data_IF_552997633799
#
_entry.id   IF_552997633799
#
_cell.length_a   1.000
_cell.length_b   1.000
_cell.length_c   1.000
_cell.angle_alpha   90.00
_cell.angle_beta   90.00
_cell.angle_gamma   90.00
#
_symmetry.space_group_name_H-M   'P 1'
#
loop_
_entity.id
_entity.type
_entity.pdbx_description
1 polymer ?
#
# COMPACT_ATOMS: atom_id res chain seq x y z
N UNK A 1 14.22 10.28 -5.50
CA UNK A 1 13.26 8.76 -5.69
C UNK A 1 14.07 7.70 -5.73
N UNK A 2 14.08 6.87 -4.82
CA UNK A 2 14.92 5.54 -4.10
C UNK A 2 14.10 4.43 -4.59
N UNK A 3 14.56 3.39 -5.25
CA UNK A 3 13.64 2.22 -5.55
C UNK A 3 14.28 1.25 -4.73
N UNK A 4 13.85 0.01 -4.01
CA UNK A 4 14.61 -1.27 -3.86
C UNK A 4 13.86 -2.57 -3.44
N UNK A 5 13.97 -2.96 -4.43
CA UNK A 5 13.34 -4.89 -4.55
C UNK A 5 13.45 -5.22 -3.08
N UNK A 6 12.62 -5.83 -2.51
CA UNK A 6 12.65 -6.37 -1.17
C UNK A 6 12.20 -7.37 -1.32
N UNK A 7 12.28 -8.36 -2.41
CA UNK A 7 12.24 -9.61 -2.50
C UNK A 7 10.64 -10.12 -2.95
N UNK A 8 10.36 -11.38 -2.40
CA UNK A 8 9.04 -11.94 -2.91
C UNK A 8 8.39 -12.14 -1.51
N UNK A 9 7.24 -11.73 -1.26
CA UNK A 9 6.43 -12.09 -0.37
C UNK A 9 5.06 -12.75 -0.78
N UNK A 10 4.64 -13.75 0.36
CA UNK A 10 3.48 -14.36 -0.14
C UNK A 10 2.35 -13.49 1.46
N UNK A 11 1.24 -12.83 0.83
CA UNK A 11 -0.16 -12.45 0.95
C UNK A 11 -0.97 -13.50 0.73
N UNK A 12 -2.24 -13.17 1.50
CA UNK A 12 -3.51 -14.52 1.38
C UNK A 12 -3.26 -15.65 0.04
N UNK A 13 -1.82 -16.07 0.47
CA UNK A 13 -1.96 -17.54 -0.30
C UNK A 13 -1.93 -17.01 -1.65
N UNK A 14 -1.04 -15.83 -2.05
CA UNK A 14 -0.46 -15.33 -3.25
C UNK A 14 1.02 -15.06 -2.86
N UNK A 15 1.96 -15.37 -3.98
CA UNK A 15 3.38 -14.36 -3.93
C UNK A 15 3.42 -13.27 -4.94
N UNK A 16 3.71 -12.26 -4.18
CA UNK A 16 4.13 -10.86 -4.63
C UNK A 16 5.28 -10.45 -4.97
N UNK A 17 6.21 -9.42 -5.79
CA UNK A 17 7.10 -8.65 -5.82
C UNK A 17 7.24 -7.39 -4.95
N UNK A 18 7.73 -7.50 -3.90
CA UNK A 18 7.77 -6.07 -2.76
C UNK A 18 8.64 -5.21 -2.99
N UNK A 19 8.34 -4.31 -3.77
CA UNK A 19 9.11 -3.29 -3.87
C UNK A 19 8.84 -1.96 -2.95
N UNK A 20 9.93 -0.98 -2.53
CA UNK A 20 9.99 0.04 -1.73
C UNK A 20 10.57 1.40 -2.80
N UNK A 21 9.87 2.09 -2.02
CA UNK A 21 9.94 3.52 -3.10
C UNK A 21 9.98 4.13 -2.11
N UNK A 22 11.10 5.42 -1.71
CA UNK A 22 11.40 6.07 -1.22
C UNK A 22 11.54 7.30 -1.44
N UNK A 23 10.63 8.63 -0.72
CA UNK A 23 11.21 10.22 -1.48
C UNK A 23 11.92 10.51 -0.42
N UNK A 24 12.58 11.54 -0.77
CA UNK A 24 13.13 12.46 0.52
C UNK A 24 12.81 14.16 0.32
N UNK A 25 12.57 14.36 1.32
CA UNK A 25 12.70 16.03 1.02
C UNK A 25 13.43 16.55 1.40
N UNK A 26 13.54 17.62 0.72
CA UNK A 26 14.65 18.54 1.11
C UNK A 26 13.91 19.90 1.66
N UNK A 27 14.76 20.61 2.28
CA UNK A 27 14.38 22.16 3.04
C UNK A 27 13.58 22.27 3.80
N UNK A 28 13.69 21.08 4.77
CA UNK A 28 12.76 21.30 6.22
C UNK A 28 13.05 20.97 7.36
N UNK A 29 14.42 21.39 7.56
CA UNK A 29 14.68 20.95 8.70
C UNK A 29 14.81 20.04 9.29
N UNK A 30 13.99 18.99 8.63
CA UNK A 30 13.46 17.79 9.44
C UNK A 30 13.20 16.98 8.55
N UNK A 31 14.44 15.93 8.79
CA UNK A 31 14.78 14.74 7.22
C UNK A 31 13.57 13.46 7.75
N UNK A 32 12.11 14.01 6.89
CA UNK A 32 11.65 12.85 7.06
C UNK A 32 11.20 11.72 5.44
N UNK A 33 11.61 10.74 5.25
CA UNK A 33 11.02 10.27 4.22
C UNK A 33 9.55 9.69 3.72
N UNK A 34 8.76 10.16 2.73
CA UNK A 34 7.43 9.49 2.69
C UNK A 34 7.98 7.87 2.13
N UNK A 35 8.05 6.76 2.52
CA UNK A 35 8.11 6.01 1.98
C UNK A 35 6.90 4.82 1.35
N UNK A 36 6.76 4.28 0.45
CA UNK A 36 5.84 3.35 -0.40
C UNK A 36 6.34 1.80 -0.42
N UNK A 37 5.65 0.97 -0.10
CA UNK A 37 5.31 -0.46 -0.28
C UNK A 37 4.68 -0.33 -1.23
N UNK A 38 4.96 -1.75 -2.25
CA UNK A 38 4.45 -1.93 -3.19
C UNK A 38 4.20 -3.53 -3.51
N UNK A 39 3.35 -4.16 -3.27
CA UNK A 39 3.65 -5.99 -3.38
C UNK A 39 2.42 -5.98 -5.00
N UNK A 40 3.47 -6.25 -5.79
CA UNK A 40 2.76 -6.21 -7.24
C UNK A 40 2.54 -8.29 -7.61
N UNK A 41 2.15 -8.33 -8.26
CA UNK A 41 0.86 -9.53 -8.32
C UNK A 41 2.19 -10.53 -9.15
N UNK A 42 2.71 -11.63 -8.91
CA UNK A 42 3.85 -12.07 -9.90
C UNK A 42 3.03 -12.87 -11.42
N UNK A 43 2.05 -13.02 -11.64
CA UNK A 43 1.40 -13.69 -12.76
C UNK A 43 0.87 -12.81 -13.74
N UNK A 44 0.39 -11.38 -13.25
CA UNK A 44 -0.32 -10.06 -13.99
C UNK A 44 0.41 -9.07 -14.09
N UNK A 45 1.20 -8.58 -12.60
CA UNK A 45 1.76 -6.97 -12.49
C UNK A 45 1.00 -6.21 -11.76
N UNK A 46 -0.07 -6.71 -11.39
CA UNK A 46 -1.10 -6.14 -10.63
C UNK A 46 -0.37 -5.61 -9.61
N UNK A 47 -0.65 -4.46 -8.50
CA UNK A 47 -0.40 -4.03 -7.26
C UNK A 47 -1.95 -4.68 -6.92
N UNK A 48 -1.27 -5.70 -5.71
CA UNK A 48 -2.30 -6.01 -5.00
C UNK A 48 -2.48 -5.11 -3.84
N UNK A 49 -1.44 -5.02 -3.33
CA UNK A 49 -1.73 -3.95 -2.01
C UNK A 49 -0.35 -3.43 -1.83
N UNK A 50 -0.64 -1.95 -1.21
CA UNK A 50 0.59 -0.86 -0.58
C UNK A 50 0.42 -0.37 0.27
N UNK A 51 1.56 -0.18 0.85
CA UNK A 51 1.34 1.03 2.10
C UNK A 51 2.16 2.22 2.01
N UNK A 52 2.49 2.95 2.99
CA UNK A 52 2.67 3.87 2.62
C UNK A 52 2.60 4.87 4.01
N UNK A 53 3.39 5.58 4.54
CA UNK A 53 3.91 6.50 5.52
C UNK A 53 3.80 7.70 5.60
N UNK A 54 2.90 9.19 6.02
CA UNK A 54 2.78 9.82 5.98
C UNK A 54 2.77 10.80 6.98
N UNK A 55 3.45 12.26 7.13
CA UNK A 55 3.30 12.61 8.30
C UNK A 55 2.52 13.24 8.76
N UNK A 56 1.97 13.66 9.95
CA UNK A 56 0.77 14.74 9.89
C UNK A 56 1.06 14.96 11.31
N UNK A 57 0.59 16.23 12.08
CA UNK A 57 1.02 16.78 12.98
C UNK A 57 1.86 16.78 14.09
N UNK A 58 3.13 16.48 13.23
CA UNK A 58 4.37 15.51 14.39
C UNK A 58 4.37 14.57 14.26
N UNK A 59 3.28 13.78 13.76
CA UNK A 59 3.32 12.43 14.17
C UNK A 59 3.62 11.62 12.94
N UNK A 60 4.17 10.20 13.23
CA UNK A 60 4.12 9.54 11.59
C UNK A 60 2.92 8.76 11.52
N UNK A 61 2.21 8.60 10.78
CA UNK A 61 1.28 7.57 10.42
C UNK A 61 1.25 6.42 9.02
N UNK A 62 0.48 5.46 8.98
CA UNK A 62 0.79 4.33 8.09
C UNK A 62 -0.68 4.29 7.66
N UNK A 63 -0.45 4.10 6.27
CA UNK A 63 -1.94 2.98 6.04
C UNK A 63 -1.71 1.92 5.18
N UNK A 64 -2.31 0.80 5.04
CA UNK A 64 -1.99 -0.44 4.06
C UNK A 64 -3.58 -0.41 3.32
N UNK A 65 -3.38 -0.95 2.01
CA UNK A 65 -4.51 -0.79 1.36
C UNK A 65 -4.54 -2.17 0.19
N UNK A 66 -5.47 -2.79 0.58
CA UNK A 66 -5.83 -4.01 -0.01
C UNK A 66 -6.83 -3.85 -1.41
N UNK A 67 -6.06 -4.26 -2.87
CA UNK A 67 -6.94 -4.37 -3.97
C UNK A 67 -7.76 -5.26 -4.05
N UNK A 68 -9.09 -5.08 -4.32
CA UNK A 68 -10.14 -5.99 -4.61
C UNK A 68 -10.90 -5.49 -5.66
N UNK A 69 -12.20 -6.91 -6.06
CA UNK A 69 -12.69 -6.62 -7.36
C UNK A 69 -12.36 -5.97 -8.26
N UNK A 70 -11.09 -6.71 -8.68
CA UNK A 70 -10.60 -6.58 -10.78
C UNK A 70 -11.52 -6.31 -10.85
N UNK A 71 -11.72 -5.64 -12.32
CA UNK A 71 -12.05 -5.94 -13.52
C UNK A 71 -11.79 -4.84 -14.63
N UNK A 72 -12.16 -5.77 -15.62
CA UNK A 72 -11.47 -4.82 -17.68
C UNK A 72 -12.59 -4.62 -17.84
N UNK A 73 -12.25 -2.83 -18.53
CA UNK A 73 -13.32 -2.07 -18.98
C UNK A 73 -12.60 -1.50 -19.69
N UNK A 74 -12.69 -1.72 -21.36
CA UNK A 74 -11.57 -1.65 -22.54
C UNK A 74 -10.25 -1.35 -22.27
N UNK A 75 -9.71 -2.74 -21.69
CA UNK A 75 -8.50 -3.58 -21.46
C UNK A 75 -7.95 -2.43 -20.52
N UNK A 76 -8.44 -1.86 -20.06
CA UNK A 76 -8.24 -1.17 -18.17
C UNK A 76 -8.71 -1.96 -17.48
N UNK A 77 -7.23 -2.19 -16.15
CA UNK A 77 -8.03 -3.45 -15.32
C UNK A 77 -7.91 -1.57 -14.15
N UNK A 78 -9.22 -1.70 -13.27
CA UNK A 78 -9.78 -0.98 -12.66
C UNK A 78 -9.63 -2.18 -11.09
N UNK A 79 -9.36 -1.16 -9.63
CA UNK A 79 -9.79 -2.22 -8.84
C UNK A 79 -9.76 -0.99 -8.11
N UNK A 80 -10.95 -1.67 -7.12
CA UNK A 80 -11.37 -0.90 -5.41
C UNK A 80 -10.29 -1.35 -4.62
N UNK A 81 -9.92 -0.29 -3.63
CA UNK A 81 -9.24 -1.07 -2.26
C UNK A 81 -9.82 -0.71 -0.83
N UNK A 82 -9.64 -1.50 -0.48
CA UNK A 82 -10.00 -1.89 1.46
C UNK A 82 -8.82 -0.53 1.65
N UNK A 83 -8.62 0.14 2.88
CA UNK A 83 -7.81 1.20 3.41
C UNK A 83 -8.02 0.42 4.82
N UNK A 84 -6.58 0.27 5.64
CA UNK A 84 -6.72 -0.20 6.55
C UNK A 84 -5.65 0.86 7.50
N UNK A 85 -5.71 0.82 8.70
CA UNK A 85 -4.76 1.41 9.72
C UNK A 85 -4.16 -0.01 11.03
N UNK A 86 -3.01 0.29 11.23
CA UNK A 86 -2.57 -0.16 12.42
C UNK A 86 -3.37 -0.09 13.69
N UNK A 87 -4.06 -0.74 14.14
CA UNK A 87 -4.57 -0.74 15.67
C UNK A 87 -3.80 0.37 16.72
N UNK A 88 -2.31 -0.30 16.72
CA UNK A 88 -1.59 0.47 17.28
C UNK A 88 -0.83 1.41 16.42
N UNK A 89 -1.00 2.87 16.85
CA UNK A 89 -0.42 3.65 16.52
C UNK A 89 1.05 3.92 16.26
N UNK A 90 2.00 3.19 17.51
CA UNK A 90 2.87 3.12 17.47
C UNK A 90 3.82 2.13 16.40
N UNK A 91 3.38 0.95 15.64
CA UNK A 91 3.51 0.00 14.93
C UNK A 91 4.39 1.00 13.83
N UNK A 92 5.56 -0.24 13.95
CA UNK A 92 6.28 -0.09 12.62
C UNK A 92 6.22 0.08 11.22
N UNK A 93 6.27 0.79 10.17
CA UNK A 93 5.97 0.97 8.97
C UNK A 93 5.91 -0.51 8.46
N UNK A 94 7.26 -1.05 8.34
CA UNK A 94 7.87 -2.61 8.06
C UNK A 94 7.28 -2.99 8.41
N UNK A 95 6.44 -3.60 9.61
CA UNK A 95 5.30 -4.77 10.13
C UNK A 95 4.37 -4.46 9.61
N UNK A 96 3.46 -4.10 8.61
CA UNK A 96 2.29 -3.72 8.24
C UNK A 96 1.54 -4.96 7.47
N UNK A 97 2.73 -5.83 6.85
CA UNK A 97 2.63 -6.98 5.65
C UNK A 97 2.23 -8.21 6.87
N UNK A 98 3.03 -7.90 8.63
CA UNK A 98 2.67 -9.42 9.17
C UNK A 98 1.78 -8.60 10.26
N UNK A 99 1.08 -7.29 10.40
CA UNK A 99 0.06 -7.00 11.42
C UNK A 99 -1.34 -7.49 10.43
N UNK A 100 -0.96 -7.49 9.08
CA UNK A 100 -2.24 -7.79 8.19
C UNK A 100 -2.38 -8.83 8.42
N UNK A 101 -1.90 -9.80 7.94
CA UNK A 101 -1.79 -11.64 7.99
C UNK A 101 -2.21 -11.67 9.62
N UNK A 102 -1.99 -11.10 10.83
CA UNK A 102 -2.18 -11.37 12.28
C UNK A 102 -3.65 -10.91 12.44
N UNK A 103 -4.48 -10.02 11.44
CA UNK A 103 -5.70 -9.64 12.03
C UNK A 103 -5.76 -8.07 12.68
N UNK A 104 -4.60 -7.37 13.09
CA UNK A 104 -4.12 -6.27 13.42
C UNK A 104 -4.30 -4.91 13.29
N UNK A 105 -4.61 -5.18 11.83
CA UNK A 105 -5.51 -3.79 11.18
C UNK A 105 -6.55 -3.75 11.33
N UNK A 106 -6.94 -2.45 11.37
CA UNK A 106 -8.40 -2.12 11.75
C UNK A 106 -8.77 -1.39 10.13
N UNK A 107 -10.10 -2.00 9.35
CA UNK A 107 -10.58 -1.16 8.04
C UNK A 107 -11.23 0.29 8.62
N UNK A 108 -10.59 1.47 7.48
CA UNK A 108 -11.28 2.99 7.80
C UNK A 108 -12.27 2.75 7.03
N UNK A 109 -11.83 2.54 5.59
CA UNK A 109 -13.04 2.92 4.41
C UNK A 109 -12.49 1.73 3.52
N UNK A 110 -13.34 2.07 2.29
CA UNK A 110 -13.77 1.12 1.20
C UNK A 110 -12.98 2.70 0.14
N UNK A 111 -12.09 2.35 -1.03
CA UNK A 111 -11.92 3.40 -1.64
C UNK A 111 -12.58 2.21 -3.24
N UNK A 112 -14.02 2.63 -3.47
CA UNK A 112 -14.78 1.95 -4.68
C UNK A 112 -14.62 3.21 -5.74
N UNK A 113 -14.48 2.46 -7.03
CA UNK A 113 -14.54 3.06 -8.45
C UNK A 113 -16.51 3.09 -9.01
N UNK A 114 -16.94 3.87 -8.57
CA UNK A 114 -18.62 3.31 -9.29
C UNK A 114 -18.50 4.14 -11.02
N UNK A 115 -19.23 3.84 -11.84
CA UNK A 115 -19.65 4.31 -12.98
C UNK A 115 -18.68 4.70 -14.08
N UNK A 116 -17.55 3.90 -13.80
CA UNK A 116 -16.38 4.43 -14.67
C UNK A 116 -16.76 3.83 -16.34
N UNK A 117 -16.52 5.25 -16.83
CA UNK A 117 -16.28 4.93 -18.52
C UNK A 117 -15.22 5.93 -18.73
N UNK A 118 -14.74 5.02 -19.98
CA UNK A 118 -13.30 5.36 -20.58
C UNK A 118 -13.69 5.80 -21.80
N UNK A 119 -13.20 6.90 -22.28
CA UNK A 119 -13.41 8.02 -23.36
C UNK A 119 -11.91 8.02 -24.58
#
# INVERSE_FOLDING_TARGET
>A
VQKKFLGEATIDNKVYYKIEISFRQEGGGEDFQDMFNYWVNKEDFSIGYLSYSFSESDEISSRFRKAYNPRRIENILFLDYINYKPKDKSAPFDQLEDLYAQGALEELSKIELQNISVK
#
